data_IF_176262228319
#
_entry.id   IF_176262228319
#
_cell.length_a   1.000
_cell.length_b   1.000
_cell.length_c   1.000
_cell.angle_alpha   90.00
_cell.angle_beta   90.00
_cell.angle_gamma   90.00
#
_symmetry.space_group_name_H-M   'P 1'
#
loop_
_entity.id
_entity.type
_entity.pdbx_description
1 polymer ?
#
# COMPACT_ATOMS: atom_id res chain seq x y z
N UNK A 1 5.43 1.59 3.91
CA UNK A 1 6.60 1.75 5.25
C UNK A 1 7.10 0.37 5.39
N UNK A 2 8.25 0.05 5.92
CA UNK A 2 8.30 -1.34 5.79
C UNK A 2 9.39 -2.29 4.61
N UNK A 3 9.32 -1.71 3.17
CA UNK A 3 9.65 -2.37 2.12
C UNK A 3 11.22 -1.87 1.96
N UNK A 4 11.69 -2.04 2.62
CA UNK A 4 13.42 -1.59 2.74
C UNK A 4 14.34 -0.88 1.94
N UNK A 5 13.30 0.65 2.34
CA UNK A 5 14.20 1.87 1.89
C UNK A 5 15.43 1.97 2.27
N UNK A 6 15.23 1.83 3.37
CA UNK A 6 16.33 2.22 4.05
C UNK A 6 17.67 1.40 4.15
N UNK A 7 17.27 0.01 4.15
CA UNK A 7 18.16 -1.26 3.94
C UNK A 7 18.46 -1.19 2.85
N UNK A 8 18.42 -0.58 1.44
CA UNK A 8 18.92 -0.37 0.54
C UNK A 8 20.00 0.58 0.57
N UNK A 9 19.58 1.83 1.30
CA UNK A 9 20.28 2.98 1.72
C UNK A 9 21.81 1.97 2.04
N UNK A 10 21.63 1.37 2.99
CA UNK A 10 22.52 0.84 3.41
C UNK A 10 23.56 -0.06 2.83
N UNK A 11 22.82 -0.92 2.04
CA UNK A 11 23.59 -2.00 0.91
C UNK A 11 24.44 -1.16 0.03
N UNK A 12 23.89 0.29 -0.49
CA UNK A 12 24.22 1.36 -1.62
C UNK A 12 25.54 1.69 -0.62
N UNK A 13 25.26 2.18 0.40
CA UNK A 13 26.99 2.59 1.19
C UNK A 13 27.78 1.89 1.67
N UNK A 14 27.33 0.33 1.79
CA UNK A 14 28.38 -0.97 2.05
C UNK A 14 29.10 -0.96 0.46
N UNK A 15 28.42 -0.90 -0.70
CA UNK A 15 29.02 -1.49 -1.85
C UNK A 15 30.01 -0.53 -2.48
N UNK A 16 29.53 1.40 -2.36
CA UNK A 16 30.27 2.07 -2.24
C UNK A 16 31.41 2.31 -1.44
N UNK A 17 31.88 1.34 -0.59
CA UNK A 17 33.11 1.58 0.68
C UNK A 17 32.83 2.99 1.50
N UNK A 18 31.38 3.16 1.55
CA UNK A 18 31.21 4.64 2.49
C UNK A 18 30.52 4.72 3.80
N UNK A 19 30.54 5.87 4.35
CA UNK A 19 30.29 5.62 5.71
C UNK A 19 28.72 5.92 5.53
N UNK A 20 27.50 5.46 6.18
CA UNK A 20 26.25 5.96 6.43
C UNK A 20 25.89 6.86 7.19
N UNK A 21 24.89 7.77 7.10
CA UNK A 21 25.10 8.65 8.05
C UNK A 21 23.56 8.65 7.85
N UNK A 22 22.18 9.04 8.97
CA UNK A 22 20.96 8.93 8.88
C UNK A 22 20.34 10.47 9.18
N UNK A 23 19.73 10.90 8.92
CA UNK A 23 19.01 11.91 9.29
C UNK A 23 17.94 12.07 9.41
N UNK A 24 16.87 11.61 10.19
CA UNK A 24 15.45 12.02 10.15
C UNK A 24 14.98 13.20 9.97
N UNK A 25 14.09 13.35 9.23
CA UNK A 25 12.93 14.89 8.43
C UNK A 25 11.31 14.74 9.24
N UNK A 26 11.12 13.98 9.79
CA UNK A 26 10.20 13.77 10.29
C UNK A 26 10.03 14.82 11.85
N UNK A 27 9.17 15.77 11.62
CA UNK A 27 9.04 16.42 12.74
C UNK A 27 10.03 17.97 12.93
N UNK A 28 11.13 18.00 11.91
CA UNK A 28 11.69 18.78 11.57
C UNK A 28 10.98 20.48 11.33
N UNK A 29 10.54 21.28 11.88
CA UNK A 29 10.03 22.43 12.28
C UNK A 29 11.24 23.57 11.83
N UNK A 30 12.05 23.47 12.60
CA UNK A 30 13.34 24.44 12.42
C UNK A 30 14.07 24.85 11.34
N UNK A 31 14.45 25.63 10.90
CA UNK A 31 15.92 25.75 9.79
C UNK A 31 16.98 25.53 10.80
N UNK A 32 17.64 25.68 11.60
CA UNK A 32 18.46 25.82 12.56
C UNK A 32 18.85 24.26 12.57
N UNK A 33 18.15 23.47 12.82
CA UNK A 33 18.36 21.88 12.79
C UNK A 33 19.13 21.75 11.72
N UNK A 34 18.84 22.22 10.59
CA UNK A 34 19.79 21.80 9.32
C UNK A 34 21.01 22.66 9.10
N UNK A 35 20.40 23.90 9.17
CA UNK A 35 22.13 24.59 9.02
C UNK A 35 22.53 25.14 10.65
N UNK A 36 22.46 24.79 11.32
CA UNK A 36 22.76 24.60 12.68
C UNK A 36 22.51 26.51 12.95
N UNK A 37 22.92 26.66 14.51
CA UNK A 37 22.62 27.56 15.12
C UNK A 37 23.85 29.09 15.00
N UNK A 38 23.41 30.15 15.34
CA UNK A 38 23.91 31.03 15.14
C UNK A 38 24.85 31.05 16.44
N UNK A 39 26.57 31.27 16.91
CA UNK A 39 26.81 30.88 18.10
C UNK A 39 26.78 31.97 18.65
N UNK A 40 26.33 32.58 18.67
CA UNK A 40 25.77 33.81 19.39
C UNK A 40 24.39 33.38 20.70
N UNK A 41 24.12 32.12 20.38
CA UNK A 41 22.83 31.85 21.36
C UNK A 41 23.81 30.86 22.32
N UNK A 42 23.11 30.51 23.69
CA UNK A 42 23.07 29.35 24.34
C UNK A 42 22.78 28.14 24.12
N UNK A 43 24.00 27.30 24.07
CA UNK A 43 23.67 25.89 23.95
C UNK A 43 24.31 25.69 22.25
N UNK A 44 24.20 26.52 21.27
CA UNK A 44 24.52 26.56 19.86
C UNK A 44 25.09 25.09 19.47
N UNK A 45 24.47 24.65 18.06
CA UNK A 45 25.33 23.18 17.56
C UNK A 45 25.09 23.49 16.39
N UNK A 46 26.07 22.99 15.54
CA UNK A 46 26.10 22.80 14.03
C UNK A 46 24.92 22.02 13.82
N UNK A 47 24.51 22.53 12.21
CA UNK A 47 22.85 21.62 11.82
C UNK A 47 23.66 19.93 11.90
N UNK A 48 22.46 19.00 11.42
CA UNK A 48 22.37 17.81 11.41
C UNK A 48 23.17 17.16 9.87
N UNK A 49 23.34 18.44 9.06
CA UNK A 49 24.42 17.43 7.75
C UNK A 49 26.01 17.85 8.85
N UNK A 50 26.39 19.08 9.23
CA UNK A 50 27.49 18.74 9.93
C UNK A 50 27.84 18.08 10.62
N UNK A 51 27.22 17.78 11.72
CA UNK A 51 26.81 16.47 12.95
C UNK A 51 26.93 15.12 12.18
N UNK A 52 26.48 15.14 10.80
CA UNK A 52 26.39 13.41 10.36
C UNK A 52 27.93 13.70 9.65
N UNK A 53 28.94 14.80 9.23
CA UNK A 53 30.19 14.66 8.69
C UNK A 53 31.16 14.57 9.19
N UNK A 54 30.75 14.80 11.10
CA UNK A 54 32.04 15.23 12.05
C UNK A 54 31.30 13.50 12.30
N UNK A 55 30.56 13.05 12.58
CA UNK A 55 30.48 11.82 12.74
C UNK A 55 30.80 10.45 12.12
N UNK A 56 30.63 10.57 10.50
CA UNK A 56 31.22 10.01 9.67
C UNK A 56 32.72 10.03 9.80
N UNK A 57 33.32 10.93 10.30
CA UNK A 57 34.99 11.60 9.90
C UNK A 57 35.09 11.33 8.39
N UNK A 58 34.71 11.45 7.57
CA UNK A 58 34.52 11.38 6.39
C UNK A 58 33.57 12.60 5.15
N UNK A 59 34.27 12.79 4.34
CA UNK A 59 33.64 14.28 3.81
C UNK A 59 32.87 14.05 2.25
N UNK A 60 32.86 12.23 2.07
CA UNK A 60 31.70 11.75 0.81
C UNK A 60 31.12 10.37 1.89
N UNK A 61 29.92 10.76 2.77
CA UNK A 61 29.56 9.35 3.43
C UNK A 61 28.08 9.80 2.25
N UNK A 62 27.17 8.55 2.43
CA UNK A 62 25.88 8.61 1.89
C UNK A 62 24.98 9.15 3.49
N UNK A 63 24.38 9.90 2.77
CA UNK A 63 23.25 10.96 3.94
C UNK A 63 22.04 10.29 3.22
N UNK A 64 21.50 9.73 4.66
CA UNK A 64 19.74 9.13 4.19
C UNK A 64 19.26 10.37 5.26
N UNK A 65 18.28 11.30 4.09
CA UNK A 65 17.05 11.95 4.74
C UNK A 65 15.92 11.21 4.85
N UNK A 66 15.46 10.85 5.93
CA UNK A 66 14.69 9.74 6.25
C UNK A 66 12.84 10.62 6.12
N UNK A 67 12.00 10.13 5.88
CA UNK A 67 10.81 10.78 5.65
C UNK A 67 10.49 12.32 5.38
N UNK A 68 11.54 12.60 3.90
CA UNK A 68 11.35 13.43 3.72
C UNK A 68 10.15 14.16 3.25
N UNK A 69 9.05 13.24 2.75
CA UNK A 69 7.74 13.89 2.97
C UNK A 69 6.77 14.23 4.23
N UNK A 70 8.02 14.33 4.92
CA UNK A 70 7.04 14.90 6.72
C UNK A 70 7.59 15.49 6.94
N UNK A 71 8.42 17.01 6.04
CA UNK A 71 9.06 17.82 6.19
C UNK A 71 7.79 19.38 5.90
N UNK A 72 7.70 19.99 6.79
CA UNK A 72 7.04 21.10 6.75
C UNK A 72 7.85 22.59 6.13
N UNK A 73 6.97 22.97 5.25
CA UNK A 73 7.97 24.28 4.94
C UNK A 73 7.49 25.26 5.58
N UNK A 74 6.75 26.57 5.46
CA UNK A 74 6.77 27.58 6.01
C UNK A 74 6.07 27.20 7.51
N UNK A 75 7.66 27.05 8.58
CA UNK A 75 6.78 27.66 9.67
C UNK A 75 7.42 29.21 10.75
N UNK A 76 6.80 28.94 11.89
CA UNK A 76 6.83 30.23 12.80
C UNK A 76 8.94 30.28 12.79
N UNK A 77 9.42 29.01 12.85
CA UNK A 77 11.43 29.35 12.84
C UNK A 77 11.78 28.89 11.63
N UNK A 78 11.60 29.20 10.73
CA UNK A 78 12.42 29.78 9.11
C UNK A 78 11.86 28.79 8.23
N UNK A 79 12.37 27.97 6.85
CA UNK A 79 11.88 27.58 6.08
C UNK A 79 12.96 26.13 6.15
N UNK A 80 13.09 25.32 6.77
CA UNK A 80 13.29 24.18 6.41
C UNK A 80 13.39 23.32 5.42
N UNK A 81 12.35 23.34 4.16
CA UNK A 81 12.61 22.83 3.35
C UNK A 81 13.24 23.62 2.48
N UNK A 82 13.62 25.33 2.48
CA UNK A 82 14.51 25.84 1.63
C UNK A 82 15.98 25.54 1.84
N UNK A 83 16.30 25.19 3.06
CA UNK A 83 17.45 24.76 3.31
C UNK A 83 17.93 23.56 2.84
N UNK A 84 16.55 22.68 2.56
CA UNK A 84 16.88 21.09 1.69
C UNK A 84 17.35 21.36 0.13
N UNK A 85 16.41 22.32 0.07
CA UNK A 85 16.89 23.07 -1.77
C UNK A 85 18.17 23.35 -1.84
N UNK A 86 18.71 24.00 -1.12
CA UNK A 86 20.24 24.68 -1.15
C UNK A 86 21.39 23.08 -0.92
N UNK A 87 20.75 22.60 0.19
CA UNK A 87 21.38 21.37 0.43
C UNK A 87 21.97 20.13 -0.90
N UNK A 88 20.82 19.82 -1.65
CA UNK A 88 20.43 18.67 -2.40
C UNK A 88 20.47 19.45 -3.86
N UNK A 89 21.00 20.85 -4.30
CA UNK A 89 20.69 21.72 -5.11
C UNK A 89 22.39 21.37 -5.56
N UNK A 90 22.96 20.62 -7.15
CA UNK A 90 24.11 21.13 -7.37
C UNK A 90 25.10 21.82 -7.42
N UNK A 91 23.93 22.94 -7.78
CA UNK A 91 24.74 24.17 -8.13
C UNK A 91 24.76 25.02 -7.08
N UNK A 92 23.89 25.32 -5.93
CA UNK A 92 24.60 25.63 -4.54
C UNK A 92 25.31 24.85 -3.50
N UNK A 93 24.94 23.73 -3.11
CA UNK A 93 25.46 23.01 -2.47
C UNK A 93 27.38 22.76 -2.39
N UNK A 94 27.65 23.59 -3.49
CA UNK A 94 29.46 23.59 -3.15
C UNK A 94 29.85 24.55 -2.27
N UNK A 95 28.55 25.18 -1.92
CA UNK A 95 28.72 26.59 -1.12
C UNK A 95 28.04 26.93 0.49
N UNK A 96 27.79 25.80 0.78
CA UNK A 96 27.16 25.44 1.53
C UNK A 96 26.95 25.98 2.87
N UNK A 97 26.71 26.83 3.55
CA UNK A 97 26.89 27.69 4.88
C UNK A 97 26.36 27.34 6.22
N UNK A 98 26.42 26.25 6.79
CA UNK A 98 26.09 26.61 8.29
C UNK A 98 26.52 27.54 9.57
N UNK A 99 25.54 28.25 10.32
CA UNK A 99 25.39 29.47 10.79
C UNK A 99 26.52 28.98 11.82
N UNK A 100 26.60 27.70 12.86
CA UNK A 100 27.72 27.66 14.13
C UNK A 100 29.02 27.42 13.43
N UNK A 101 29.55 26.88 11.66
CA UNK A 101 30.76 27.16 11.61
C UNK A 101 31.45 28.55 11.18
N UNK A 102 30.20 28.78 9.87
CA UNK A 102 30.31 30.11 9.74
C UNK A 102 31.14 30.21 8.80
N UNK A 103 31.50 29.13 7.94
CA UNK A 103 32.16 29.08 6.45
C UNK A 103 31.50 28.40 5.43
N UNK A 104 31.75 28.55 4.63
CA UNK A 104 31.41 27.80 3.35
C UNK A 104 31.66 25.66 3.33
N UNK A 105 31.10 25.34 2.91
CA UNK A 105 31.31 23.88 2.50
C UNK A 105 31.13 22.98 1.75
N UNK A 106 31.83 22.56 0.90
CA UNK A 106 31.31 21.68 -0.34
C UNK A 106 30.47 20.17 -0.10
N UNK A 107 29.85 20.29 -0.23
CA UNK A 107 29.07 19.19 -0.10
C UNK A 107 29.03 18.24 -1.35
N UNK A 108 29.41 18.22 -2.65
CA UNK A 108 29.18 17.89 -3.72
C UNK A 108 29.76 16.34 -3.70
N UNK A 109 30.88 15.74 -2.84
CA UNK A 109 31.09 14.28 -2.75
C UNK A 109 30.15 13.68 -2.22
N UNK A 110 29.04 14.36 -1.55
CA UNK A 110 28.22 13.23 -0.74
C UNK A 110 27.04 13.03 -1.97
N UNK A 111 26.49 11.31 -1.57
CA UNK A 111 25.76 11.35 -1.90
C UNK A 111 24.15 11.19 -0.84
N UNK A 112 23.30 12.18 -1.47
CA UNK A 112 22.09 11.84 -0.79
C UNK A 112 21.03 11.17 -0.97
N UNK A 113 20.31 10.05 -0.29
CA UNK A 113 19.35 9.31 -0.50
C UNK A 113 18.32 9.93 0.34
N UNK A 114 16.99 10.08 0.01
CA UNK A 114 15.98 10.54 0.59
C UNK A 114 14.91 9.06 0.66
N UNK A 115 14.12 9.10 1.56
CA UNK A 115 13.12 8.01 1.71
C UNK A 115 11.47 9.18 2.11
N UNK A 116 10.71 8.58 1.31
CA UNK A 116 9.28 9.35 1.44
C UNK A 116 8.48 7.61 1.30
N UNK A 117 6.74 8.26 1.87
CA UNK A 117 6.10 7.55 1.86
C UNK A 117 4.74 7.82 0.99
N UNK A 118 4.93 8.99 0.53
CA UNK A 118 3.79 10.02 -0.16
C UNK A 118 4.57 11.00 -0.80
N UNK A 119 4.62 11.04 -2.38
CA UNK A 119 5.51 11.65 -3.25
C UNK A 119 4.90 13.66 -3.02
N UNK A 120 2.96 13.29 -3.35
CA UNK A 120 2.19 13.75 -3.36
C UNK A 120 2.37 15.05 -2.43
N UNK A 121 2.56 15.08 -0.84
CA UNK A 121 3.12 16.14 -0.35
C UNK A 121 4.59 16.51 0.03
N UNK A 122 5.35 15.71 -1.01
CA UNK A 122 6.83 16.92 -1.70
C UNK A 122 6.46 17.65 -2.24
N UNK A 123 7.33 18.89 -1.79
CA UNK A 123 7.08 20.32 -3.02
C UNK A 123 7.72 20.21 -4.62
N UNK A 124 6.84 20.58 -5.45
CA UNK A 124 7.33 20.42 -6.29
C UNK A 124 9.09 20.86 -6.88
N UNK A 125 9.29 22.22 -6.50
CA UNK A 125 10.64 22.46 -6.40
C UNK A 125 11.47 21.41 -5.88
N UNK A 126 11.43 20.17 -4.80
CA UNK A 126 12.31 19.84 -4.08
C UNK A 126 12.01 18.31 -5.27
N UNK A 127 10.80 17.81 -5.92
CA UNK A 127 10.92 16.75 -6.87
C UNK A 127 10.81 17.19 -7.90
N UNK A 128 11.72 18.52 -8.57
CA UNK A 128 12.63 18.37 -9.47
C UNK A 128 13.98 18.59 -9.44
N UNK A 129 14.08 18.32 -8.23
CA UNK A 129 16.01 18.01 -7.85
C UNK A 129 16.29 16.66 -7.94
N UNK A 130 14.89 15.54 -7.50
CA UNK A 130 15.10 14.22 -7.19
C UNK A 130 15.21 13.50 -8.51
N UNK A 131 15.92 11.86 -8.55
CA UNK A 131 14.93 11.38 -9.18
C UNK A 131 14.49 9.78 -8.59
N UNK A 132 13.05 9.66 -9.19
CA UNK A 132 12.55 8.92 -7.78
C UNK A 132 12.52 7.39 -8.52
N UNK A 133 12.90 6.24 -7.47
CA UNK A 133 13.12 5.07 -7.45
C UNK A 133 11.47 4.74 -6.71
N UNK A 134 10.54 4.12 -7.37
CA UNK A 134 9.73 3.31 -6.61
C UNK A 134 9.97 2.00 -6.28
N UNK A 135 9.87 1.54 -5.21
CA UNK A 135 9.47 0.17 -4.36
C UNK A 135 8.34 -0.26 -3.85
N UNK A 136 7.58 -0.74 -5.03
CA UNK A 136 6.68 -1.56 -4.90
C UNK A 136 6.68 -2.66 -3.38
N UNK A 137 5.22 -2.78 -3.19
CA UNK A 137 4.79 -3.86 -1.88
C UNK A 137 5.45 -5.25 -2.48
N UNK A 138 5.64 -6.28 -1.22
CA UNK A 138 6.44 -7.15 -1.29
C UNK A 138 5.05 -8.83 -1.07
N UNK A 139 4.85 -9.06 -2.11
CA UNK A 139 3.98 -10.47 -2.50
C UNK A 139 3.73 -11.55 -1.30
N UNK A 140 3.53 -12.29 -0.89
CA UNK A 140 3.62 -13.25 0.34
C UNK A 140 4.69 -14.29 0.09
N UNK A 141 4.90 -14.24 -1.21
CA UNK A 141 5.61 -15.13 -1.40
C UNK A 141 7.13 -14.94 -1.34
N UNK A 142 7.41 -13.05 -1.89
CA UNK A 142 8.80 -12.78 -1.58
C UNK A 142 9.26 -12.40 0.31
N UNK A 143 7.72 -12.29 0.53
CA UNK A 143 7.96 -12.23 2.20
C UNK A 143 8.40 -13.40 2.84
N UNK A 144 7.90 -14.43 2.56
CA UNK A 144 7.90 -15.82 2.61
C UNK A 144 9.84 -16.14 3.10
N UNK A 145 10.37 -15.64 1.62
CA UNK A 145 11.70 -15.61 0.95
C UNK A 145 12.51 -15.10 2.45
N UNK A 146 12.18 -13.42 1.69
CA UNK A 146 12.58 -12.67 2.84
C UNK A 146 12.40 -13.03 4.70
N UNK A 147 11.45 -13.53 4.82
CA UNK A 147 11.27 -14.25 6.19
C UNK A 147 12.37 -15.34 6.47
N UNK A 148 12.29 -16.01 5.90
CA UNK A 148 13.42 -17.11 5.73
C UNK A 148 14.87 -16.85 5.54
N UNK A 149 15.31 -16.27 4.92
CA UNK A 149 16.93 -15.96 4.68
C UNK A 149 17.52 -15.19 5.48
N UNK A 150 16.45 -13.88 5.62
CA UNK A 150 16.87 -12.64 6.72
C UNK A 150 16.47 -12.67 8.19
N UNK A 151 14.82 -12.57 7.98
CA UNK A 151 14.48 -12.11 9.20
C UNK A 151 14.45 -12.79 10.77
N UNK A 152 14.38 -14.22 10.56
CA UNK A 152 14.51 -15.28 11.28
C UNK A 152 15.78 -15.31 11.80
N UNK A 153 17.25 -15.79 10.98
CA UNK A 153 18.18 -15.80 11.33
C UNK A 153 18.77 -14.48 11.98
N UNK A 154 18.25 -13.39 11.70
CA UNK A 154 18.45 -12.27 11.57
C UNK A 154 18.13 -11.80 13.46
N UNK A 155 16.66 -12.01 13.76
CA UNK A 155 16.07 -12.24 14.65
C UNK A 155 16.63 -13.38 16.02
N UNK A 156 17.04 -14.70 15.28
CA UNK A 156 17.47 -15.52 16.57
C UNK A 156 18.98 -15.12 17.27
N UNK A 157 19.20 -14.55 16.31
CA UNK A 157 20.96 -13.89 16.79
C UNK A 157 21.07 -12.95 17.53
N UNK A 158 19.90 -11.48 17.39
CA UNK A 158 19.93 -11.04 18.22
C UNK A 158 18.92 -11.28 19.41
N UNK A 159 18.36 -12.59 19.59
CA UNK A 159 18.04 -12.78 21.09
C UNK A 159 18.68 -14.06 21.39
N UNK A 160 20.19 -13.83 21.10
CA UNK A 160 20.88 -14.91 21.77
C UNK A 160 20.80 -16.47 21.50
N UNK A 161 20.10 -16.90 20.10
CA UNK A 161 19.62 -18.41 19.62
C UNK A 161 20.23 -18.55 18.64
N UNK A 162 20.87 -19.86 18.93
CA UNK A 162 21.20 -20.60 17.81
C UNK A 162 19.95 -21.06 16.79
N UNK A 163 20.69 -21.20 15.47
CA UNK A 163 19.60 -21.43 14.27
C UNK A 163 18.57 -22.68 14.86
N UNK A 164 19.55 -23.83 14.87
CA UNK A 164 19.22 -25.04 15.58
C UNK A 164 18.20 -25.37 16.75
N UNK A 165 18.02 -23.90 17.88
CA UNK A 165 17.44 -24.11 18.85
C UNK A 165 15.92 -23.48 18.70
N UNK A 166 15.59 -23.26 17.64
CA UNK A 166 14.61 -22.80 16.74
C UNK A 166 14.15 -22.61 15.31
N UNK A 167 13.52 -23.70 15.22
CA UNK A 167 13.16 -24.08 13.73
C UNK A 167 11.80 -23.88 13.82
N UNK A 168 11.52 -22.99 11.98
CA UNK A 168 10.02 -22.51 11.79
C UNK A 168 9.87 -23.73 10.81
N UNK A 169 8.42 -24.20 10.59
CA UNK A 169 8.22 -24.72 9.64
C UNK A 169 7.37 -23.65 8.91
N UNK A 170 7.41 -23.72 7.14
CA UNK A 170 6.82 -23.55 6.14
C UNK A 170 5.41 -22.94 6.44
N UNK A 171 4.91 -23.89 7.00
CA UNK A 171 3.58 -23.61 6.74
C UNK A 171 2.82 -22.04 8.15
N UNK A 172 4.22 -22.14 9.14
CA UNK A 172 3.92 -21.64 10.10
C UNK A 172 4.04 -20.34 9.55
N UNK A 173 5.39 -20.06 8.67
CA UNK A 173 6.30 -18.88 8.17
C UNK A 173 4.81 -18.26 7.26
N UNK A 174 4.37 -19.32 6.61
CA UNK A 174 2.82 -18.99 5.22
C UNK A 174 1.54 -18.36 6.31
N UNK A 175 1.11 -19.04 7.85
CA UNK A 175 0.14 -18.30 8.42
C UNK A 175 0.48 -17.26 9.43
N UNK A 176 1.61 -17.13 9.73
CA UNK A 176 2.23 -15.48 10.30
C UNK A 176 2.05 -14.49 9.03
N UNK A 177 2.42 -14.41 7.79
CA UNK A 177 2.56 -13.75 6.64
C UNK A 177 0.93 -12.99 6.75
N UNK A 178 -0.37 -14.05 6.35
CA UNK A 178 -1.62 -14.40 6.43
C UNK A 178 -2.54 -13.66 7.19
N UNK A 179 -2.34 -14.48 8.21
CA UNK A 179 -3.17 -14.43 9.58
C UNK A 179 -3.14 -13.80 10.68
N UNK A 180 -1.44 -13.21 10.72
CA UNK A 180 -1.22 -12.46 11.90
C UNK A 180 -0.67 -10.75 11.49
N UNK A 181 -0.56 -10.60 9.62
CA UNK A 181 0.49 -9.52 9.31
C UNK A 181 -0.55 -9.49 8.69
N UNK A 182 -0.98 -7.73 7.95
CA UNK A 182 -1.47 -7.18 7.11
C UNK A 182 -0.32 -6.21 6.97
N UNK A 183 0.21 -5.79 6.37
CA UNK A 183 1.24 -4.82 5.19
C UNK A 183 1.80 -5.22 3.76
N UNK A 184 2.00 -3.62 3.43
CA UNK A 184 2.99 -3.39 2.37
C UNK A 184 4.54 -3.99 2.20
N UNK A 185 4.94 -4.13 3.39
CA UNK A 185 6.31 -4.64 3.37
C UNK A 185 6.69 -5.81 4.45
N UNK A 186 7.64 -5.71 5.58
CA UNK A 186 8.14 -7.15 6.63
C UNK A 186 8.54 -6.04 7.91
N UNK A 187 7.97 -4.85 8.27
CA UNK A 187 7.77 -4.78 9.71
C UNK A 187 7.01 -5.26 10.51
N UNK A 188 6.19 -5.66 10.28
CA UNK A 188 5.46 -6.39 11.52
C UNK A 188 5.49 -7.80 10.97
N UNK A 189 5.60 -8.29 10.34
CA UNK A 189 6.57 -9.46 10.23
C UNK A 189 7.41 -9.91 10.88
N UNK A 190 8.96 -8.79 10.75
CA UNK A 190 9.65 -9.03 11.81
C UNK A 190 9.24 -8.66 13.49
N UNK A 191 8.66 -8.14 13.69
CA UNK A 191 7.97 -8.04 15.03
C UNK A 191 7.43 -9.12 15.71
N UNK A 192 7.00 -9.84 14.54
CA UNK A 192 6.27 -11.03 15.11
C UNK A 192 7.32 -11.89 15.34
N UNK A 193 8.24 -11.98 14.31
CA UNK A 193 9.19 -13.33 14.31
C UNK A 193 9.54 -13.08 15.53
N UNK A 194 10.32 -11.12 15.86
CA UNK A 194 11.08 -10.98 17.38
C UNK A 194 10.10 -11.44 18.41
N UNK A 195 9.05 -11.41 18.26
CA UNK A 195 7.54 -11.97 19.69
C UNK A 195 8.21 -13.21 19.85
N UNK A 196 8.17 -14.20 18.55
CA UNK A 196 8.29 -15.39 18.49
C UNK A 196 10.07 -15.96 19.38
N UNK A 197 10.75 -15.32 19.20
CA UNK A 197 12.30 -15.50 19.36
C UNK A 197 12.22 -15.43 20.66
N UNK A 198 11.64 -13.81 20.90
CA UNK A 198 11.90 -13.48 22.88
C UNK A 198 11.08 -15.07 23.46
N UNK A 199 10.21 -15.37 23.21
CA UNK A 199 9.28 -16.51 23.98
C UNK A 199 9.94 -17.75 23.86
N UNK A 200 10.42 -17.79 22.94
CA UNK A 200 11.89 -19.39 22.53
C UNK A 200 12.40 -19.04 23.47
N UNK A 201 13.49 -17.79 23.90
CA UNK A 201 14.72 -17.87 24.85
C UNK A 201 14.16 -17.48 25.79
N UNK A 202 12.95 -17.46 26.23
CA UNK A 202 12.67 -17.67 27.92
C UNK A 202 12.16 -18.65 28.17
N UNK A 203 11.48 -19.77 27.26
CA UNK A 203 11.47 -21.02 27.75
C UNK A 203 12.85 -22.16 27.72
N UNK A 204 13.64 -21.44 26.41
CA UNK A 204 15.26 -22.34 27.06
C UNK A 204 15.76 -22.01 27.83
N UNK A 205 16.00 -20.57 28.32
CA UNK A 205 16.51 -20.35 29.86
C UNK A 205 15.77 -20.72 30.87
N UNK A 206 14.47 -20.64 30.87
CA UNK A 206 14.03 -21.47 31.96
C UNK A 206 13.70 -23.62 32.10
N UNK A 207 15.04 -23.86 31.08
CA UNK A 207 14.73 -25.64 30.97
C UNK A 207 13.74 -26.00 30.48
N UNK A 208 12.38 -25.48 30.13
CA UNK A 208 11.48 -25.67 29.78
C UNK A 208 11.67 -26.96 28.41
N UNK A 209 12.68 -26.12 27.80
CA UNK A 209 12.70 -26.92 26.25
C UNK A 209 14.40 -26.81 25.92
N UNK A 210 15.10 -27.59 24.68
CA UNK A 210 16.55 -27.65 24.44
C UNK A 210 16.27 -26.86 23.15
N UNK A 211 15.08 -26.90 21.99
CA UNK A 211 14.79 -26.81 21.03
C UNK A 211 13.26 -26.82 20.76
N UNK A 212 12.52 -25.90 20.12
CA UNK A 212 11.84 -25.70 19.80
C UNK A 212 11.12 -25.36 18.21
N UNK A 213 10.42 -26.14 18.02
CA UNK A 213 9.67 -26.23 16.31
C UNK A 213 8.63 -25.47 16.44
N UNK A 214 8.54 -24.48 15.68
CA UNK A 214 7.17 -23.56 15.41
C UNK A 214 6.15 -24.09 14.01
N UNK A 215 5.39 -24.20 14.38
CA UNK A 215 4.35 -25.12 13.91
C UNK A 215 2.79 -24.22 13.93
N UNK A 216 2.01 -24.29 12.51
CA UNK A 216 0.84 -23.64 12.86
C UNK A 216 -0.16 -24.25 13.94
N UNK A 217 0.30 -25.24 14.67
CA UNK A 217 -0.91 -25.82 15.71
C UNK A 217 0.29 -24.98 16.74
N UNK A 218 1.25 -24.17 17.10
CA UNK A 218 1.53 -23.98 18.56
C UNK A 218 1.68 -22.13 18.15
N UNK A 219 1.60 -21.79 17.06
CA UNK A 219 1.49 -20.42 16.81
C UNK A 219 0.74 -19.32 18.06
N UNK A 220 -0.45 -19.97 17.96
CA UNK A 220 -1.67 -18.85 19.01
C UNK A 220 -0.46 -19.48 20.60
N UNK A 221 0.38 -19.67 20.60
CA UNK A 221 1.15 -19.63 22.13
C UNK A 221 1.73 -18.80 22.26
N UNK A 222 2.57 -18.56 20.86
CA UNK A 222 3.79 -17.66 20.98
C UNK A 222 3.11 -15.82 20.32
N UNK A 223 2.12 -15.77 19.60
CA UNK A 223 1.23 -14.85 18.92
C UNK A 223 0.35 -14.48 19.29
N UNK A 224 -0.70 -15.28 20.16
CA UNK A 224 -1.74 -15.00 20.60
C UNK A 224 -3.16 -15.05 19.73
N UNK A 225 -3.92 -14.04 19.50
CA UNK A 225 -5.54 -14.57 18.66
C UNK A 225 -4.61 -13.94 16.79
N UNK A 226 -4.92 -14.76 15.99
CA UNK A 226 -5.39 -14.37 14.27
C UNK A 226 -6.03 -13.28 14.51
N UNK A 227 -5.16 -12.31 13.64
CA UNK A 227 -5.82 -10.82 13.46
C UNK A 227 -6.67 -11.21 12.68
N UNK A 228 -6.08 -11.58 11.43
CA UNK A 228 -6.65 -11.26 10.05
C UNK A 228 -7.57 -12.88 9.78
N UNK A 229 -8.58 -12.82 9.20
CA UNK A 229 -9.30 -13.66 7.96
C UNK A 229 -8.91 -13.65 6.63
N UNK A 230 -9.03 -14.17 6.44
CA UNK A 230 -8.83 -14.26 4.31
C UNK A 230 -10.32 -14.68 4.06
N UNK A 231 -10.69 -13.11 3.86
CA UNK A 231 -11.88 -13.12 2.57
C UNK A 231 -12.04 -13.91 1.54
N UNK A 232 -11.89 -15.31 1.77
CA UNK A 232 -12.17 -15.73 0.07
C UNK A 232 -13.30 -15.49 -0.85
N UNK A 233 -13.31 -15.78 -2.23
CA UNK A 233 -14.14 -15.22 -3.11
C UNK A 233 -15.43 -16.74 -2.79
N UNK A 234 -16.90 -15.97 -3.34
CA UNK A 234 -17.60 -17.08 -2.73
C UNK A 234 -17.71 -18.22 -4.27
N UNK A 235 -17.83 -19.38 -3.96
CA UNK A 235 -17.91 -19.66 -5.19
C UNK A 235 -19.44 -20.16 -5.75
N UNK A 236 -20.33 -19.41 -5.20
CA UNK A 236 -21.96 -19.46 -5.54
C UNK A 236 -21.97 -17.98 -6.23
N UNK A 237 -22.74 -18.30 -7.29
CA UNK A 237 -22.94 -16.78 -8.31
C UNK A 237 -24.15 -16.17 -7.73
N UNK A 238 -24.30 -15.23 -7.03
CA UNK A 238 -25.02 -14.37 -6.10
C UNK A 238 -25.83 -13.17 -6.77
N UNK A 239 -27.20 -12.87 -6.97
CA UNK A 239 -27.65 -11.39 -7.41
C UNK A 239 -27.41 -10.72 -6.39
N UNK A 240 -26.79 -9.35 -6.96
CA UNK A 240 -26.90 -7.75 -6.72
C UNK A 240 -25.43 -8.00 -5.51
N UNK A 241 -24.52 -9.22 -5.76
CA UNK A 241 -23.16 -9.50 -4.91
C UNK A 241 -22.29 -9.52 -6.13
N UNK A 242 -21.18 -8.74 -5.77
CA UNK A 242 -20.29 -8.17 -6.72
C UNK A 242 -19.06 -8.01 -5.82
N UNK A 243 -17.62 -8.59 -6.09
CA UNK A 243 -16.08 -8.12 -6.00
C UNK A 243 -15.75 -7.56 -6.68
N UNK A 244 -15.04 -6.40 -5.78
CA UNK A 244 -14.21 -5.18 -6.76
C UNK A 244 -13.20 -5.48 -5.93
N UNK A 245 -11.85 -4.81 -6.18
CA UNK A 245 -10.36 -4.80 -6.13
C UNK A 245 -10.14 -3.32 -5.08
N UNK A 246 -10.01 -2.90 -3.94
CA UNK A 246 -9.11 -1.95 -3.42
C UNK A 246 -7.87 -1.46 -3.44
N UNK A 247 -7.43 -0.30 -3.43
CA UNK A 247 -5.56 -0.49 -2.95
C UNK A 247 -5.83 0.27 -1.73
N UNK A 248 -5.21 0.03 -0.71
CA UNK A 248 -5.05 0.64 0.85
C UNK A 248 -3.90 0.73 1.14
N UNK A 249 -2.99 2.21 2.15
CA UNK A 249 -1.34 1.87 2.28
C UNK A 249 -0.97 1.23 2.63
N UNK A 250 -1.58 -0.68 3.18
CA UNK A 250 -1.10 -1.97 3.66
C UNK A 250 -1.33 -2.82 2.06
N UNK A 251 -1.73 -2.18 1.23
CA UNK A 251 -1.86 -2.88 -0.01
C UNK A 251 -3.13 -3.19 -0.83
N UNK A 252 -3.19 -4.55 -1.67
CA UNK A 252 -4.80 -4.55 -1.99
C UNK A 252 -5.61 -5.39 -1.11
N UNK A 253 -6.96 -4.99 -1.34
CA UNK A 253 -7.68 -6.00 -1.14
C UNK A 253 -8.76 -5.84 -2.17
N UNK A 254 -10.08 -7.00 -1.35
CA UNK A 254 -11.50 -7.45 -2.33
C UNK A 254 -12.29 -6.32 -1.27
N UNK A 255 -13.14 -6.20 -2.33
CA UNK A 255 -14.06 -5.22 -1.59
C UNK A 255 -15.44 -5.52 -2.54
N UNK A 256 -16.14 -6.28 -0.93
CA UNK A 256 -17.56 -6.73 -1.59
C UNK A 256 -18.13 -5.67 -1.62
N UNK A 257 -19.32 -5.44 -2.77
CA UNK A 257 -20.52 -4.63 -3.05
C UNK A 257 -21.54 -5.61 -3.09
N UNK A 258 -22.47 -5.42 -2.35
CA UNK A 258 -23.85 -6.02 -1.95
C UNK A 258 -25.02 -4.79 -2.37
N UNK A 259 -25.66 -5.50 -3.16
CA UNK A 259 -27.26 -4.05 -3.95
C UNK A 259 -28.54 -5.09 -3.35
N UNK A 260 -29.41 -4.53 -3.21
CA UNK A 260 -30.32 -5.08 -2.66
C UNK A 260 -31.86 -4.09 -3.23
N UNK A 261 -32.62 -4.30 -3.95
CA UNK A 261 -33.90 -3.82 -4.47
C UNK A 261 -35.03 -3.54 -3.30
N UNK A 262 -36.28 -2.55 -3.10
CA UNK A 262 -37.01 -2.58 -2.19
C UNK A 262 -38.16 -1.72 -2.72
N UNK A 263 -39.25 -2.38 -2.91
CA UNK A 263 -40.60 -1.35 -3.68
C UNK A 263 -40.11 0.00 -3.04
N UNK A 264 -40.28 1.32 -4.35
CA UNK A 264 -40.16 2.49 -3.45
C UNK A 264 -40.09 3.22 -5.00
N UNK A 265 -39.70 3.98 -5.07
CA UNK A 265 -39.78 5.70 -5.54
C UNK A 265 -38.18 5.72 -6.86
N UNK A 266 -37.88 4.44 -6.73
CA UNK A 266 -36.44 5.06 -7.68
C UNK A 266 -35.19 5.66 -6.87
N UNK A 267 -35.42 5.80 -5.16
CA UNK A 267 -34.35 6.11 -4.87
C UNK A 267 -32.92 5.84 -4.44
N UNK A 268 -31.69 5.94 -4.40
CA UNK A 268 -30.57 5.36 -4.34
C UNK A 268 -30.01 5.77 -2.67
N UNK A 269 -29.85 4.34 -1.87
CA UNK A 269 -29.20 4.55 -0.57
C UNK A 269 -27.80 3.64 -0.72
N UNK A 270 -26.75 4.88 -0.36
CA UNK A 270 -25.43 4.11 -0.14
C UNK A 270 -25.27 4.17 1.78
N UNK A 271 -24.65 3.02 1.65
CA UNK A 271 -24.32 2.88 2.88
C UNK A 271 -22.91 1.88 2.84
N UNK A 272 -21.83 2.35 4.13
CA UNK A 272 -20.84 1.86 4.40
C UNK A 272 -19.60 2.79 4.38
N UNK A 273 -19.50 4.03 5.20
CA UNK A 273 -18.50 5.04 5.01
C UNK A 273 -17.60 5.55 3.90
N UNK A 274 -18.34 5.44 3.17
CA UNK A 274 -17.81 5.97 1.50
C UNK A 274 -17.58 7.56 1.87
N UNK A 275 -15.79 7.90 1.33
CA UNK A 275 -15.96 9.22 0.71
C UNK A 275 -16.71 9.37 -0.53
N UNK A 276 -16.91 11.01 -0.51
CA UNK A 276 -17.41 11.51 -1.31
C UNK A 276 -17.14 11.10 -3.36
N UNK A 277 -15.78 10.66 -3.53
CA UNK A 277 -15.43 10.40 -4.62
C UNK A 277 -16.25 8.88 -4.70
N UNK A 278 -16.34 7.81 -4.08
CA UNK A 278 -17.14 6.42 -3.90
C UNK A 278 -18.68 6.72 -4.06
N UNK A 279 -18.88 7.77 -3.42
CA UNK A 279 -20.75 8.57 -3.58
C UNK A 279 -20.79 8.91 -4.85
N UNK A 280 -20.40 9.42 -5.29
CA UNK A 280 -20.21 10.53 -6.81
C UNK A 280 -20.21 9.41 -8.41
N UNK A 281 -19.13 8.28 -7.79
CA UNK A 281 -19.40 6.92 -8.50
C UNK A 281 -20.52 6.33 -8.52
N UNK A 282 -20.92 5.45 -7.31
CA UNK A 282 -22.34 5.21 -6.94
C UNK A 282 -23.75 5.76 -7.70
N UNK A 283 -23.74 6.86 -7.78
CA UNK A 283 -24.75 8.35 -8.30
C UNK A 283 -24.59 8.22 -10.13
N UNK A 284 -22.83 8.25 -10.49
CA UNK A 284 -22.88 7.91 -12.05
C UNK A 284 -23.50 6.11 -12.36
N UNK A 285 -22.92 5.58 -11.71
CA UNK A 285 -22.88 3.67 -12.02
C UNK A 285 -24.59 4.01 -12.08
N UNK A 286 -25.24 4.47 -10.93
CA UNK A 286 -26.76 3.97 -11.15
C UNK A 286 -27.80 5.13 -12.17
N UNK A 287 -27.16 6.35 -12.53
CA UNK A 287 -27.52 7.15 -13.63
C UNK A 287 -27.28 6.25 -14.90
N UNK A 288 -25.94 5.58 -15.57
CA UNK A 288 -25.84 5.02 -16.51
C UNK A 288 -26.41 3.83 -16.59
N UNK A 289 -27.16 3.18 -15.32
CA UNK A 289 -27.71 2.20 -15.13
C UNK A 289 -29.16 2.14 -16.06
N UNK A 290 -29.66 3.37 -15.78
CA UNK A 290 -30.66 3.95 -16.45
C UNK A 290 -31.25 3.70 -17.61
N UNK A 291 -30.18 4.92 -18.18
CA UNK A 291 -29.83 4.73 -20.24
C UNK A 291 -29.13 3.37 -20.29
N UNK A 292 -28.62 2.00 -19.97
CA UNK A 292 -28.42 1.23 -20.32
C UNK A 292 -29.55 0.29 -20.49
N UNK A 293 -30.54 0.30 -19.20
CA UNK A 293 -31.86 0.04 -19.44
C UNK A 293 -32.88 0.29 -20.30
N UNK A 294 -33.29 1.97 -20.73
CA UNK A 294 -33.84 2.63 -21.74
C UNK A 294 -33.31 2.02 -23.00
N UNK A 295 -31.83 1.95 -23.12
CA UNK A 295 -31.16 1.33 -24.40
C UNK A 295 -31.62 -0.16 -24.65
N UNK A 296 -32.18 -0.80 -23.88
CA UNK A 296 -32.30 -2.52 -24.04
C UNK A 296 -30.96 -3.21 -23.64
N UNK A 297 -29.89 -2.37 -23.10
CA UNK A 297 -28.75 -3.37 -23.05
C UNK A 297 -28.65 -4.16 -21.76
N UNK A 298 -29.33 -3.54 -20.70
CA UNK A 298 -30.00 -4.23 -19.56
C UNK A 298 -31.03 -4.99 -19.92
N UNK A 299 -31.17 -6.57 -19.33
CA UNK A 299 -32.47 -6.66 -19.53
C UNK A 299 -33.60 -6.96 -18.53
N UNK A 300 -34.21 -6.37 -18.62
CA UNK A 300 -34.97 -6.32 -17.27
C UNK A 300 -36.69 -6.78 -17.37
N UNK A 301 -37.53 -6.78 -16.57
CA UNK A 301 -38.90 -7.03 -16.88
C UNK A 301 -39.80 -5.76 -17.16
N UNK A 302 -39.70 -4.76 -16.92
CA UNK A 302 -40.08 -3.70 -17.15
C UNK A 302 -39.20 -2.62 -17.25
N UNK A 303 -39.24 -1.44 -18.26
CA UNK A 303 -38.44 -0.05 -18.99
C UNK A 303 -37.96 0.55 -17.73
N UNK A 304 -39.33 0.67 -16.72
CA UNK A 304 -39.23 1.54 -15.68
C UNK A 304 -38.94 0.83 -14.25
N UNK A 305 -38.16 -0.26 -14.14
CA UNK A 305 -38.25 -0.83 -13.08
C UNK A 305 -37.75 0.16 -11.89
N UNK A 306 -36.45 0.78 -12.78
CA UNK A 306 -35.65 1.47 -11.54
C UNK A 306 -36.63 2.97 -11.13
N UNK A 307 -37.97 2.91 -11.49
CA UNK A 307 -38.99 3.95 -10.55
C UNK A 307 -40.09 3.40 -9.81
N UNK A 308 -40.08 2.19 -10.07
CA UNK A 308 -40.49 0.90 -9.00
C UNK A 308 -40.01 0.38 -8.00
N UNK A 309 -38.56 0.44 -7.89
CA UNK A 309 -38.12 0.06 -6.50
C UNK A 309 -36.59 1.15 -6.22
N UNK A 310 -36.46 1.47 -4.84
CA UNK A 310 -34.93 2.11 -4.38
C UNK A 310 -34.24 1.17 -3.98
N UNK A 311 -33.03 1.61 -4.71
CA UNK A 311 -32.32 0.53 -4.30
C UNK A 311 -30.97 0.85 -3.19
N UNK A 312 -30.95 -0.24 -2.00
CA UNK A 312 -29.96 -0.02 -1.12
C UNK A 312 -28.19 -0.72 -1.81
N UNK A 313 -27.74 0.18 -1.47
CA UNK A 313 -25.71 -0.34 -2.02
C UNK A 313 -25.29 0.21 -0.93
N UNK A 314 -24.56 -1.32 -0.15
CA UNK A 314 -23.92 -1.50 1.47
C UNK A 314 -22.63 -1.71 0.93
N UNK A 315 -21.67 -1.62 0.81
CA UNK A 315 -19.53 -1.71 0.86
C UNK A 315 -19.76 -2.26 2.73
N UNK A 316 -19.22 -3.28 3.11
CA UNK A 316 -19.26 -4.03 4.39
C UNK A 316 -18.01 -3.71 4.83
N UNK A 317 -17.31 -4.12 6.16
CA UNK A 317 -16.31 -3.34 6.70
C UNK A 317 -16.72 -1.51 6.76
N UNK A 318 -17.15 -1.64 7.50
CA UNK A 318 -17.97 0.04 7.62
C UNK A 318 -16.66 0.79 8.87
N UNK A 319 -15.35 -0.10 9.25
CA UNK A 319 -14.36 0.23 10.14
C UNK A 319 -13.20 1.07 9.88
N UNK A 320 -13.54 0.69 8.31
CA UNK A 320 -12.41 1.10 7.29
C UNK A 320 -12.78 2.44 6.37
N UNK A 321 -12.68 3.08 5.88
CA UNK A 321 -12.88 4.31 5.21
C UNK A 321 -12.37 4.25 4.04
N UNK A 322 -13.30 4.20 2.85
CA UNK A 322 -13.09 3.49 1.61
C UNK A 322 -13.60 5.06 0.43
N UNK A 323 -12.60 5.13 -0.10
CA UNK A 323 -12.99 5.89 -1.23
C UNK A 323 -12.17 5.63 -2.66
N UNK A 324 -12.77 6.26 -3.33
CA UNK A 324 -12.21 6.29 -4.96
C UNK A 324 -13.15 5.96 -5.98
N UNK A 325 -12.97 6.49 -7.42
CA UNK A 325 -13.41 6.46 -8.36
C UNK A 325 -13.53 4.70 -8.86
N UNK A 326 -12.69 4.31 -8.84
CA UNK A 326 -12.25 2.34 -8.81
C UNK A 326 -12.96 1.71 -8.89
N UNK A 327 -14.07 1.95 -8.37
CA UNK A 327 -15.36 0.85 -8.07
C UNK A 327 -16.47 1.23 -8.99
N UNK A 328 -16.19 1.67 -10.32
CA UNK A 328 -17.61 2.51 -10.72
C UNK A 328 -17.98 1.65 -11.57
N UNK A 329 -17.38 0.13 -12.06
CA UNK A 329 -18.07 -0.68 -13.22
C UNK A 329 -18.58 -1.99 -12.32
N UNK A 330 -17.84 -1.80 -10.74
CA UNK A 330 -18.26 -2.63 -9.93
C UNK A 330 -19.89 -2.33 -9.18
N UNK A 331 -20.00 -1.47 -8.98
CA UNK A 331 -21.12 -0.51 -8.73
C UNK A 331 -21.82 -0.72 -9.03
N UNK A 332 -21.82 -0.54 -11.06
CA UNK A 332 -22.62 -0.66 -12.07
C UNK A 332 -23.31 -2.10 -12.31
N UNK A 333 -22.00 -2.97 -12.06
CA UNK A 333 -22.66 -4.58 -12.37
C UNK A 333 -23.82 -5.28 -11.45
N UNK A 334 -23.67 -4.57 -9.97
CA UNK A 334 -24.26 -4.69 -8.36
C UNK A 334 -25.98 -4.34 -8.67
N UNK A 335 -25.84 -2.74 -9.53
CA UNK A 335 -26.87 -2.24 -9.65
C UNK A 335 -27.67 -3.66 -11.13
N UNK A 336 -27.01 -3.42 -11.94
CA UNK A 336 -27.59 -4.39 -13.52
C UNK A 336 -28.26 -5.66 -12.63
N UNK A 337 -27.28 -5.99 -12.20
CA UNK A 337 -27.61 -7.55 -11.43
C UNK A 337 -28.73 -7.37 -10.90
N UNK A 338 -29.12 -6.72 -10.19
CA UNK A 338 -30.11 -6.80 -8.45
C UNK A 338 -31.40 -6.08 -9.82
N UNK A 339 -31.35 -5.12 -10.76
CA UNK A 339 -32.40 -5.16 -11.47
C UNK A 339 -33.14 -6.01 -12.77
N UNK A 340 -31.72 -6.63 -13.03
CA UNK A 340 -32.16 -7.26 -13.97
C UNK A 340 -32.22 -8.87 -13.75
N UNK A 341 -32.36 -9.32 -12.16
CA UNK A 341 -32.10 -10.67 -11.65
C UNK A 341 -31.08 -11.43 -11.94
N UNK A 342 -30.33 -11.08 -12.85
CA UNK A 342 -29.13 -11.50 -13.26
C UNK A 342 -27.93 -11.88 -12.05
N UNK A 343 -27.57 -13.29 -12.02
CA UNK A 343 -26.33 -13.22 -10.84
C UNK A 343 -24.94 -13.02 -11.38
N UNK A 344 -24.29 -12.36 -10.63
CA UNK A 344 -22.54 -12.23 -11.29
C UNK A 344 -22.01 -13.52 -10.38
N UNK A 345 -20.73 -13.97 -11.13
CA UNK A 345 -19.45 -14.92 -10.75
C UNK A 345 -19.52 -14.75 -9.41
N UNK A 346 -19.34 -15.14 -8.76
CA UNK A 346 -18.75 -15.48 -7.38
C UNK A 346 -17.23 -15.33 -7.57
N UNK A 347 -16.42 -15.97 -8.41
CA UNK A 347 -14.83 -16.20 -8.62
C UNK A 347 -14.77 -15.08 -9.26
N UNK A 348 -14.95 -14.00 -9.99
CA UNK A 348 -14.87 -12.86 -10.67
C UNK A 348 -14.95 -11.53 -9.86
N UNK A 349 -14.03 -10.69 -10.02
CA UNK A 349 -13.50 -9.38 -9.60
C UNK A 349 -13.53 -8.39 -10.81
N UNK A 350 -13.75 -7.33 -10.43
CA UNK A 350 -13.22 -5.86 -11.07
C UNK A 350 -12.72 -4.76 -10.59
N UNK A 351 -12.51 -3.92 -11.24
CA UNK A 351 -11.63 -2.45 -11.07
C UNK A 351 -11.55 -1.72 -11.90
N UNK A 352 -12.22 -0.27 -12.00
CA UNK A 352 -12.55 0.56 -13.03
C UNK A 352 -13.31 1.74 -12.50
N UNK A 353 -12.86 2.76 -13.19
CA UNK A 353 -13.67 3.79 -13.28
C UNK A 353 -14.68 3.90 -14.28
N UNK A 354 -15.84 4.32 -13.83
CA UNK A 354 -16.84 4.89 -14.76
C UNK A 354 -17.01 6.42 -15.44
N UNK A 355 -17.32 6.34 -16.50
CA UNK A 355 -18.44 8.03 -17.07
C UNK A 355 -19.61 7.68 -17.36
N UNK A 356 -20.06 8.55 -17.30
CA UNK A 356 -21.35 8.79 -17.95
C UNK A 356 -21.66 8.60 -19.81
N UNK A 357 -20.47 8.66 -19.85
CA UNK A 357 -20.77 8.15 -21.92
C UNK A 357 -20.36 6.43 -22.05
N UNK A 358 -20.17 5.98 -20.35
CA UNK A 358 -20.03 4.39 -20.42
C UNK A 358 -18.48 3.94 -20.46
N UNK A 359 -17.50 4.92 -20.70
CA UNK A 359 -15.96 4.32 -21.47
C UNK A 359 -15.92 3.85 -19.65
N UNK A 360 -14.90 3.10 -19.42
CA UNK A 360 -13.89 3.03 -18.42
C UNK A 360 -12.47 3.05 -18.61
N UNK A 361 -12.36 3.78 -17.61
CA UNK A 361 -11.11 4.42 -17.79
C UNK A 361 -10.26 3.77 -16.66
N UNK A 362 -8.67 3.83 -16.82
CA UNK A 362 -7.67 3.66 -16.26
C UNK A 362 -7.39 3.86 -14.49
N UNK A 363 -7.19 2.95 -14.46
CA UNK A 363 -7.31 3.28 -12.46
C UNK A 363 -5.78 3.05 -12.11
N UNK A 364 -5.09 3.38 -10.69
CA UNK A 364 -4.34 3.69 -10.00
C UNK A 364 -4.26 2.01 -9.22
N UNK A 365 -2.63 1.27 -8.60
CA UNK A 365 -2.32 0.43 -8.00
C UNK A 365 -3.00 -1.29 -8.36
N UNK A 366 -2.93 -1.10 -9.72
CA UNK A 366 -3.80 -2.62 -10.47
C UNK A 366 -2.81 -3.46 -10.06
N UNK A 367 -1.19 -3.65 -9.98
CA UNK A 367 -0.60 -4.72 -9.56
C UNK A 367 -1.19 -5.44 -7.71
N UNK A 368 -1.18 -4.31 -6.92
CA UNK A 368 -1.57 -4.78 -5.58
C UNK A 368 -3.37 -4.90 -5.38
N UNK A 369 -4.08 -4.66 -6.23
CA UNK A 369 -5.49 -5.02 -6.58
C UNK A 369 -5.43 -7.02 -7.27
N UNK A 370 -4.77 -6.87 -7.80
CA UNK A 370 -4.38 -8.17 -8.84
C UNK A 370 -3.70 -9.48 -7.86
N UNK A 371 -2.74 -8.90 -6.95
CA UNK A 371 -2.19 -9.59 -6.04
C UNK A 371 -3.41 -9.89 -4.73
N UNK A 372 -4.39 -9.46 -4.26
CA UNK A 372 -5.29 -9.43 -3.31
C UNK A 372 -6.42 -10.41 -4.17
N UNK A 373 -6.70 -9.94 -5.23
CA UNK A 373 -7.57 -10.96 -6.10
C UNK A 373 -7.11 -12.46 -5.80
N UNK A 374 -5.67 -12.85 -6.24
CA UNK A 374 -4.80 -13.90 -6.36
C UNK A 374 -5.20 -14.60 -5.31
N UNK A 375 -5.07 -14.18 -3.73
CA UNK A 375 -5.09 -14.38 -2.80
C UNK A 375 -6.44 -14.65 -2.34
N UNK A 376 -7.45 -13.67 -2.72
CA UNK A 376 -9.23 -14.38 -2.44
C UNK A 376 -9.68 -15.24 -3.50
N UNK A 377 -8.86 -16.19 -4.05
CA UNK A 377 -8.95 -17.14 -5.08
C UNK A 377 -9.96 -16.89 -6.37
N UNK A 378 -9.89 -15.29 -6.36
CA UNK A 378 -10.63 -15.09 -7.63
C UNK A 378 -10.11 -15.81 -8.99
N UNK A 379 -10.82 -16.16 -9.80
CA UNK A 379 -10.25 -16.67 -11.05
C UNK A 379 -10.13 -15.79 -12.33
N UNK A 380 -10.75 -14.92 -12.16
CA UNK A 380 -10.90 -14.02 -13.83
C UNK A 380 -11.31 -12.41 -13.10
N UNK A 381 -10.20 -11.85 -13.93
CA UNK A 381 -10.81 -9.93 -13.29
C UNK A 381 -10.95 -9.32 -14.73
N UNK A 382 -11.71 -8.53 -14.32
CA UNK A 382 -12.06 -7.51 -15.69
C UNK A 382 -11.40 -6.12 -15.37
N UNK A 383 -10.35 -5.50 -15.93
CA UNK A 383 -9.79 -4.36 -15.85
C UNK A 383 -9.81 -3.27 -16.95
N UNK A 384 -9.52 -2.31 -16.76
CA UNK A 384 -9.52 -1.15 -17.88
C UNK A 384 -8.74 -1.77 -19.03
N UNK A 385 -8.67 -1.25 -20.36
CA UNK A 385 -7.79 -1.82 -21.06
C UNK A 385 -6.63 -1.38 -21.27
N UNK A 386 -6.52 0.21 -21.10
CA UNK A 386 -5.24 0.91 -20.69
C UNK A 386 -4.09 0.51 -19.83
N UNK A 387 -4.59 -0.10 -18.32
CA UNK A 387 -3.62 -0.67 -17.68
C UNK A 387 -3.41 -2.10 -18.38
N UNK A 388 -4.22 -2.77 -18.59
CA UNK A 388 -4.10 -3.74 -19.39
C UNK A 388 -2.53 -3.84 -20.21
N UNK A 389 -2.91 -2.76 -20.85
CA UNK A 389 -1.49 -2.77 -21.92
C UNK A 389 -0.32 -1.98 -20.79
N UNK A 390 -0.19 -1.36 -20.06
CA UNK A 390 0.39 -0.70 -19.19
C UNK A 390 1.20 -1.31 -18.06
N UNK A 391 0.42 -2.07 -17.87
CA UNK A 391 0.76 -2.14 -16.42
C UNK A 391 0.78 -3.92 -16.18
N UNK A 392 0.57 -4.57 -16.93
CA UNK A 392 0.82 -6.05 -16.81
C UNK A 392 2.25 -6.71 -16.70
N UNK A 393 3.15 -6.05 -17.18
CA UNK A 393 4.59 -6.46 -17.01
C UNK A 393 5.03 -6.34 -15.46
N UNK A 394 4.91 -5.54 -14.81
CA UNK A 394 4.94 -5.50 -13.50
C UNK A 394 4.62 -6.76 -12.40
N UNK A 395 3.46 -6.96 -12.61
CA UNK A 395 3.09 -8.53 -12.15
C UNK A 395 3.82 -9.79 -11.92
N UNK A 396 4.00 -10.62 -10.93
CA UNK A 396 4.40 -11.16 -10.55
C UNK A 396 3.78 -12.57 -11.38
N UNK A 397 4.64 -13.57 -11.63
CA UNK A 397 4.57 -14.45 -12.70
C UNK A 397 3.38 -15.70 -12.24
N UNK A 398 3.64 -16.12 -10.65
CA UNK A 398 2.43 -16.54 -9.94
C UNK A 398 0.97 -15.75 -10.33
N UNK A 399 0.57 -14.81 -10.48
CA UNK A 399 -0.37 -13.98 -10.68
C UNK A 399 -1.01 -14.00 -11.87
N UNK A 400 -0.07 -13.73 -13.09
CA UNK A 400 -0.16 -14.04 -14.52
C UNK A 400 -0.59 -15.25 -14.83
N UNK A 401 0.18 -16.22 -13.99
CA UNK A 401 -0.46 -18.10 -14.58
C UNK A 401 -1.58 -18.06 -14.07
N UNK A 402 -2.28 -17.97 -13.22
CA UNK A 402 -2.85 -18.23 -12.11
C UNK A 402 -4.88 -17.20 -12.10
N UNK A 403 -4.26 -16.16 -12.78
CA UNK A 403 -5.57 -15.42 -12.78
C UNK A 403 -5.75 -14.59 -14.51
N UNK A 404 -6.71 -15.04 -15.33
CA UNK A 404 -7.47 -14.55 -16.16
C UNK A 404 -7.98 -13.00 -16.21
N UNK A 405 -6.90 -12.33 -16.51
CA UNK A 405 -7.34 -10.70 -16.74
C UNK A 405 -7.72 -10.74 -18.23
N UNK A 406 -8.71 -10.14 -17.81
CA UNK A 406 -9.72 -9.47 -19.40
C UNK A 406 -9.71 -7.70 -19.12
N UNK A 407 -9.56 -7.14 -20.18
CA UNK A 407 -9.75 -6.06 -20.64
C UNK A 407 -10.60 -5.50 -20.56
N UNK A 408 -11.02 -4.32 -20.89
CA UNK A 408 -12.81 -4.09 -20.84
C UNK A 408 -12.37 -2.25 -21.18
N UNK A 409 -13.51 -1.73 -22.09
CA UNK A 409 -13.29 -0.32 -22.91
C UNK A 409 -14.51 0.00 -22.19
N UNK A 410 -15.21 -0.62 -22.05
CA UNK A 410 -16.94 -0.13 -21.97
C UNK A 410 -17.94 -0.85 -20.73
N UNK A 411 -18.64 -0.17 -20.21
CA UNK A 411 -19.76 -0.64 -19.65
C UNK A 411 -20.64 -2.04 -19.99
N UNK A 412 -20.60 -2.08 -21.47
CA UNK A 412 -21.53 -2.77 -21.73
C UNK A 412 -20.36 -4.30 -22.00
N UNK A 413 -19.46 -4.16 -22.53
CA UNK A 413 -17.88 -5.39 -21.81
C UNK A 413 -18.08 -5.66 -20.88
N UNK A 414 -17.92 -4.75 -19.65
CA UNK A 414 -18.52 -5.95 -18.04
C UNK A 414 -19.41 -6.19 -17.89
N UNK A 415 -20.46 -5.89 -18.10
CA UNK A 415 -21.69 -6.56 -17.89
C UNK A 415 -21.94 -8.24 -18.44
N UNK A 416 -21.52 -7.90 -20.07
CA UNK A 416 -21.47 -9.09 -20.77
C UNK A 416 -20.67 -10.29 -20.07
N UNK A 417 -19.73 -9.70 -19.40
CA UNK A 417 -18.91 -10.80 -18.70
C UNK A 417 -19.01 -11.50 -17.50
N UNK A 418 -19.69 -10.23 -16.47
CA UNK A 418 -20.03 -10.64 -15.11
C UNK A 418 -21.24 -10.98 -14.90
N UNK A 419 -22.54 -10.57 -15.64
CA UNK A 419 -23.46 -11.12 -15.91
C UNK A 419 -23.32 -12.48 -16.25
N UNK A 420 -24.15 -13.85 -15.85
CA UNK A 420 -24.51 -15.48 -15.91
C UNK A 420 -26.13 -15.18 -16.30
N UNK A 421 -26.24 -16.29 -17.32
CA UNK A 421 -27.10 -16.36 -18.36
C UNK A 421 -28.60 -17.14 -17.45
#
# INVERSE_FOLDING_TARGET
>A
PGVGKTSLANSIATALNRELVRIALGGVDDVSELRGHRRTYVASMPGRIIQGLINARQMNPVIVLDEIDKITGRTTHGNPEAALLEILDPEQNDKFRDNYLNFNLNLNKIIFIATANDISTISAPLRDRMEFIFVNSYTDDEKFEIAKKYLIPQELKKHGLEPDEALFSEEAIKSIIEEYTRESGVRNLRRKIAQIARKIARKIISQDAQKIEITNKNLKEFLDKKVYDINFADDKNRIGIVNGLAWTSVGGDTLKIEAVRIKGKGELKITGQLGDVMKESAQIAFSLAKVLIDEGQIPVASDQIYKEFDLHIHIPEGATPKDGPSAGITLLTAIASILSQKPVDGRLAMTGELTLSANVLPIGGLKEKLIAAHKAKISRVLIPRKNYERDLDDLPDIVRKNLQIIPVDCATDVLKYALCE
#
